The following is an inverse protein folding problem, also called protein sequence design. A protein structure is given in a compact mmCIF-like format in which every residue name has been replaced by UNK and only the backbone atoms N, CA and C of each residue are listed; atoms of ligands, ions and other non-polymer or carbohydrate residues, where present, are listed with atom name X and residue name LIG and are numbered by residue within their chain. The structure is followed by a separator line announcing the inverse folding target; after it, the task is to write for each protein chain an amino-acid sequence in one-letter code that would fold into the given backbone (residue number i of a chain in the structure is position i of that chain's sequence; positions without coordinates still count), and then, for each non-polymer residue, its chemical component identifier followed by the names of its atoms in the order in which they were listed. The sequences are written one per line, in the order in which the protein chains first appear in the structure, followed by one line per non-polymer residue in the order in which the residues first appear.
data_IF_779508989176
#
_entry.id   IF_779508989176
#
_cell.length_a   1.000
_cell.length_b   1.000
_cell.length_c   1.000
_cell.angle_alpha   90.00
_cell.angle_beta   90.00
_cell.angle_gamma   90.00
#
_symmetry.space_group_name_H-M   'P 1'
#
loop_
_entity.id
_entity.type
_entity.pdbx_description
1 polymer ?
#
# COMPACT_ATOMS: atom_id res chain seq x y z
N UNK A 1 35.94 -60.69 -37.08
CA UNK A 1 36.52 -59.58 -36.23
C UNK A 1 35.87 -58.12 -36.75
N UNK A 2 34.17 -57.62 -36.46
CA UNK A 2 33.36 -56.45 -37.11
C UNK A 2 33.75 -55.90 -35.51
N UNK A 3 34.41 -54.98 -35.78
CA UNK A 3 34.72 -53.56 -34.64
C UNK A 3 33.06 -52.46 -34.70
N UNK A 4 32.25 -52.77 -34.31
CA UNK A 4 31.24 -51.66 -33.98
C UNK A 4 31.36 -50.60 -33.39
N UNK A 5 31.27 -49.41 -34.41
CA UNK A 5 31.53 -47.67 -33.81
C UNK A 5 30.04 -47.67 -32.71
N UNK A 6 29.60 -47.03 -31.96
CA UNK A 6 29.07 -46.68 -31.05
C UNK A 6 29.02 -45.23 -31.28
N UNK A 7 28.08 -44.73 -31.80
CA UNK A 7 27.75 -43.27 -32.39
C UNK A 7 26.61 -42.58 -31.06
N UNK A 8 27.53 -41.65 -30.79
CA UNK A 8 27.10 -40.83 -29.12
C UNK A 8 26.12 -39.99 -29.99
N UNK A 9 24.70 -40.60 -29.42
CA UNK A 9 24.01 -38.77 -29.69
C UNK A 9 24.13 -37.84 -28.35
N UNK A 10 24.47 -36.88 -29.00
CA UNK A 10 24.56 -35.64 -27.76
C UNK A 10 23.36 -34.76 -27.82
N UNK A 11 22.71 -34.85 -26.61
CA UNK A 11 21.52 -34.12 -27.00
C UNK A 11 22.20 -32.52 -26.49
N UNK A 12 21.53 -31.63 -27.55
CA UNK A 12 21.80 -30.40 -27.42
C UNK A 12 20.34 -29.81 -26.46
N UNK A 13 21.09 -29.88 -25.45
CA UNK A 13 19.56 -29.01 -24.67
C UNK A 13 19.48 -27.66 -24.87
N UNK A 14 18.55 -26.96 -25.96
CA UNK A 14 18.36 -25.77 -26.27
C UNK A 14 17.19 -25.31 -24.87
N UNK A 15 18.35 -24.11 -24.30
CA UNK A 15 17.94 -23.41 -23.33
C UNK A 15 16.90 -22.44 -23.92
N UNK A 16 15.55 -22.64 -23.81
CA UNK A 16 14.55 -21.52 -24.12
C UNK A 16 14.74 -20.09 -23.53
N UNK A 17 14.80 -18.85 -24.10
CA UNK A 17 15.69 -17.86 -23.47
C UNK A 17 14.45 -17.67 -22.61
N UNK A 18 15.01 -17.31 -21.15
CA UNK A 18 13.57 -16.55 -19.99
C UNK A 18 12.82 -15.53 -21.20
N UNK A 19 11.88 -15.46 -20.42
CA UNK A 19 11.22 -14.42 -20.91
C UNK A 19 10.89 -13.11 -20.08
N UNK A 20 12.16 -12.56 -20.44
CA UNK A 20 12.14 -11.15 -19.58
C UNK A 20 10.64 -10.38 -18.97
N UNK A 21 10.23 -10.27 -17.93
CA UNK A 21 9.26 -10.00 -17.20
C UNK A 21 9.89 -8.31 -17.20
N UNK A 22 8.76 -7.50 -17.83
CA UNK A 22 9.24 -6.10 -18.04
C UNK A 22 8.95 -4.89 -16.54
N UNK A 23 9.37 -4.00 -15.76
CA UNK A 23 9.65 -3.49 -14.87
C UNK A 23 8.15 -2.95 -14.75
N UNK A 24 7.78 -2.92 -13.84
CA UNK A 24 5.79 -3.02 -13.49
C UNK A 24 6.04 -1.61 -12.68
N UNK A 25 5.46 -0.84 -12.85
CA UNK A 25 4.91 0.53 -12.46
C UNK A 25 4.44 0.95 -11.26
N UNK A 26 4.32 0.92 -9.60
CA UNK A 26 2.76 1.08 -9.07
C UNK A 26 2.79 2.37 -8.64
N UNK A 27 2.12 2.97 -8.08
CA UNK A 27 1.88 3.99 -7.45
C UNK A 27 1.15 4.34 -6.00
N UNK A 28 1.93 4.75 -5.05
CA UNK A 28 1.32 4.81 -3.49
C UNK A 28 0.94 6.12 -3.55
N UNK A 29 -0.74 5.93 -2.64
CA UNK A 29 -1.38 7.45 -2.15
C UNK A 29 -1.17 6.60 -0.64
N UNK A 30 -1.28 8.17 0.30
CA UNK A 30 -1.66 7.60 1.86
C UNK A 30 -2.39 8.99 2.07
N UNK A 31 -3.25 9.07 3.58
CA UNK A 31 -3.66 10.02 3.88
C UNK A 31 -4.29 11.30 3.03
N UNK A 32 -5.44 10.94 2.42
CA UNK A 32 -5.87 11.53 1.25
C UNK A 32 -6.94 12.74 1.84
N UNK A 33 -7.59 12.01 3.07
CA UNK A 33 -8.38 13.08 4.31
C UNK A 33 -9.42 13.44 3.21
N UNK A 34 -10.35 13.26 2.27
CA UNK A 34 -11.21 13.68 2.14
C UNK A 34 -12.62 14.08 2.38
N UNK A 35 -12.98 15.06 2.76
CA UNK A 35 -14.39 15.09 3.30
C UNK A 35 -15.32 15.37 2.24
N UNK A 36 -16.66 15.15 2.27
CA UNK A 36 -18.11 15.35 1.74
C UNK A 36 -18.16 16.99 1.26
N UNK A 37 -17.84 17.70 1.69
CA UNK A 37 -17.40 19.21 1.24
C UNK A 37 -16.26 19.08 0.58
N UNK A 38 -15.85 19.45 -0.57
CA UNK A 38 -14.71 19.38 -1.50
C UNK A 38 -13.97 20.67 -1.44
N UNK A 39 -15.02 21.77 -1.30
CA UNK A 39 -13.79 23.13 -0.67
C UNK A 39 -13.25 22.64 0.57
N UNK A 40 -13.48 22.08 1.59
CA UNK A 40 -12.80 22.08 3.00
C UNK A 40 -11.60 22.58 2.65
N UNK A 41 -10.88 23.44 3.73
CA UNK A 41 -9.75 23.48 3.72
C UNK A 41 -9.50 22.83 5.52
N UNK A 42 -8.14 22.12 5.37
CA UNK A 42 -8.15 21.65 6.70
C UNK A 42 -6.14 22.10 6.66
N UNK A 43 -5.73 22.22 7.77
CA UNK A 43 -4.26 22.67 8.15
C UNK A 43 -4.01 23.57 6.95
N UNK A 44 -4.76 24.91 6.39
CA UNK A 44 -3.59 25.62 5.41
C UNK A 44 -3.98 25.08 3.68
N UNK A 45 -4.95 23.67 3.24
CA UNK A 45 -4.77 22.91 2.39
C UNK A 45 -6.33 22.53 1.82
N UNK A 46 -6.74 22.92 0.46
CA UNK A 46 -8.08 21.99 0.15
C UNK A 46 -7.25 20.63 -0.24
N UNK A 47 -7.90 19.90 0.51
CA UNK A 47 -7.63 18.30 0.25
C UNK A 47 -8.40 17.63 -0.78
N UNK A 48 -8.92 17.87 -1.42
CA UNK A 48 -9.68 17.25 -2.37
C UNK A 48 -8.53 17.81 -3.95
N UNK A 49 -8.33 19.41 -3.74
CA UNK A 49 -7.90 19.75 -5.10
C UNK A 49 -6.21 19.11 -4.88
N UNK A 50 -5.77 18.78 -3.64
CA UNK A 50 -4.68 18.02 -3.41
C UNK A 50 -4.55 16.72 -4.33
N UNK A 51 -5.83 15.91 -3.34
CA UNK A 51 -5.42 14.71 -3.99
C UNK A 51 -6.24 14.70 -5.56
N UNK A 52 -6.76 15.58 -6.65
CA UNK A 52 -6.66 15.72 -7.93
C UNK A 52 -5.89 16.35 -8.89
N UNK A 53 -4.62 17.06 -8.05
CA UNK A 53 -3.60 17.38 -8.48
C UNK A 53 -2.74 16.10 -8.57
N UNK A 54 -2.31 15.36 -7.60
CA UNK A 54 -1.60 13.95 -7.72
C UNK A 54 -2.55 12.85 -8.70
N UNK A 55 -3.47 13.15 -8.80
CA UNK A 55 -4.01 11.86 -9.99
C UNK A 55 -3.84 12.53 -11.23
N UNK A 56 -3.63 14.12 -11.34
CA UNK A 56 -3.18 14.43 -12.67
C UNK A 56 -1.92 14.61 -12.70
N UNK A 57 -1.13 14.38 -11.68
CA UNK A 57 0.24 14.18 -12.33
C UNK A 57 0.85 12.29 -12.45
N UNK A 58 -0.04 11.75 -11.81
CA UNK A 58 -0.11 10.26 -12.57
C UNK A 58 -0.80 9.98 -13.67
N UNK A 59 -1.67 10.47 -14.19
CA UNK A 59 -2.16 10.53 -15.39
C UNK A 59 -0.98 11.06 -16.55
N UNK A 60 0.05 12.08 -15.67
CA UNK A 60 1.44 12.09 -17.20
C UNK A 60 2.44 11.32 -16.93
N UNK A 61 2.52 10.61 -16.28
CA UNK A 61 3.79 9.63 -15.94
C UNK A 61 3.80 8.87 -17.42
N UNK A 62 5.22 8.71 -18.29
CA UNK A 62 5.54 8.21 -19.37
C UNK A 62 5.03 7.00 -19.60
N UNK A 63 4.67 5.78 -18.36
CA UNK A 63 4.13 4.74 -18.42
C UNK A 63 2.99 4.64 -17.62
N UNK A 64 2.08 3.85 -18.11
CA UNK A 64 0.63 3.27 -17.36
C UNK A 64 1.02 2.87 -16.35
N UNK A 65 0.43 3.11 -14.98
CA UNK A 65 0.49 2.54 -13.49
C UNK A 65 0.18 0.67 -14.01
N UNK A 66 0.36 -0.58 -13.66
CA UNK A 66 0.22 -1.65 -13.28
C UNK A 66 -0.96 -1.56 -12.19
N UNK A 67 -1.14 -0.33 -11.16
CA UNK A 67 -2.47 -0.36 -9.96
C UNK A 67 -1.63 0.75 -9.18
N UNK A 68 -2.97 1.17 -8.33
CA UNK A 68 -2.47 2.22 -7.30
C UNK A 68 -3.03 1.62 -6.21
N UNK A 69 -2.37 2.15 -5.20
CA UNK A 69 -2.56 1.42 -3.06
C UNK A 69 -3.00 2.74 -3.16
N UNK A 70 -3.82 3.18 -2.21
CA UNK A 70 -4.06 4.18 -1.04
C UNK A 70 -3.93 3.96 -0.15
N UNK A 71 -3.62 4.47 0.53
CA UNK A 71 -2.87 3.56 2.23
C UNK A 71 -3.39 4.25 3.44
N UNK A 72 -4.87 3.97 3.31
CA UNK A 72 -5.57 4.68 4.36
C UNK A 72 -5.71 6.10 4.81
N UNK A 73 -7.05 6.40 5.68
CA UNK A 73 -7.23 7.73 5.80
C UNK A 73 -7.70 8.26 4.45
N UNK A 74 -8.59 7.30 3.76
CA UNK A 74 -9.48 7.84 2.63
C UNK A 74 -10.16 9.32 3.02
N UNK A 75 -11.43 9.39 3.71
CA UNK A 75 -12.17 9.85 4.50
C UNK A 75 -11.42 11.09 5.52
N UNK A 76 -12.35 12.00 5.45
CA UNK A 76 -11.91 13.07 6.65
C UNK A 76 -12.70 12.58 7.78
N UNK A 77 -11.91 12.43 9.03
CA UNK A 77 -12.67 12.44 10.48
C UNK A 77 -13.18 10.89 10.83
N UNK A 78 -14.59 11.18 10.24
CA UNK A 78 -15.04 9.57 11.12
C UNK A 78 -15.30 8.78 9.56
N UNK A 79 -15.14 8.93 8.52
CA UNK A 79 -15.13 8.23 7.45
C UNK A 79 -16.81 8.20 7.00
N UNK A 80 -18.01 9.27 7.14
CA UNK A 80 -19.08 9.25 6.72
C UNK A 80 -19.66 9.29 5.01
N UNK A 81 -20.35 8.32 4.69
CA UNK A 81 -20.88 7.61 3.18
C UNK A 81 -20.55 9.10 2.00
N UNK A 82 -20.25 10.24 2.92
CA UNK A 82 -20.31 11.37 1.49
C UNK A 82 -19.03 11.58 1.20
N UNK A 83 -18.50 11.38 2.61
CA UNK A 83 -16.72 11.26 2.28
C UNK A 83 -16.21 10.90 0.94
N UNK A 84 -16.48 9.35 1.08
CA UNK A 84 -16.53 8.05 -0.14
C UNK A 84 -16.90 9.04 -1.22
N UNK A 85 -18.01 9.30 -1.78
CA UNK A 85 -18.41 9.67 -2.81
C UNK A 85 -17.72 10.64 -3.29
N UNK A 86 -17.18 11.38 -2.58
CA UNK A 86 -16.60 12.86 -2.99
C UNK A 86 -15.18 12.27 -3.44
N UNK A 87 -14.23 11.41 -2.53
CA UNK A 87 -13.04 10.58 -2.79
C UNK A 87 -13.07 9.78 -4.27
N UNK A 88 -14.12 9.03 -4.41
CA UNK A 88 -14.00 8.50 -5.86
C UNK A 88 -14.47 9.29 -7.06
N UNK A 89 -15.35 10.53 -6.89
CA UNK A 89 -15.22 11.51 -7.65
C UNK A 89 -13.89 11.96 -8.44
N UNK A 90 -13.11 12.03 -7.01
CA UNK A 90 -11.76 12.80 -7.32
C UNK A 90 -10.71 11.78 -7.98
N UNK A 91 -10.57 10.39 -7.82
CA UNK A 91 -10.07 9.23 -8.20
C UNK A 91 -10.75 8.78 -9.46
N UNK A 92 -11.89 9.10 -9.75
CA UNK A 92 -12.45 9.20 -11.42
C UNK A 92 -11.58 9.41 -12.24
N UNK A 93 -10.40 10.11 -12.72
CA UNK A 93 -9.97 10.23 -13.58
C UNK A 93 -8.75 8.87 -14.21
N UNK A 94 -8.14 8.63 -12.88
CA UNK A 94 -7.36 7.11 -12.92
C UNK A 94 -8.27 6.00 -13.36
N UNK A 95 -9.52 5.98 -12.63
CA UNK A 95 -10.45 4.77 -13.21
C UNK A 95 -10.91 4.89 -14.35
N UNK A 96 -11.32 5.74 -15.28
CA UNK A 96 -11.53 6.32 -16.29
C UNK A 96 -10.13 5.60 -17.42
N UNK A 97 -8.86 5.64 -16.91
CA UNK A 97 -7.86 5.23 -17.71
C UNK A 97 -7.64 3.74 -17.59
N UNK A 98 -8.59 3.22 -16.45
CA UNK A 98 -8.09 2.26 -16.41
C UNK A 98 -7.32 1.53 -15.61
N UNK A 99 -7.07 2.05 -14.70
CA UNK A 99 -5.85 1.78 -13.28
C UNK A 99 -6.43 1.07 -11.81
N UNK A 100 -6.56 0.11 -11.65
CA UNK A 100 -7.05 -0.47 -10.72
C UNK A 100 -6.39 0.15 -9.39
N UNK A 101 -7.24 0.35 -8.74
CA UNK A 101 -6.79 1.18 -7.29
C UNK A 101 -7.36 0.04 -6.36
N UNK A 102 -6.42 0.23 -5.27
CA UNK A 102 -6.77 -0.46 -3.74
C UNK A 102 -6.05 0.03 -2.79
N UNK A 103 -7.49 -0.17 -1.83
CA UNK A 103 -7.00 0.84 -0.82
C UNK A 103 -7.03 0.26 0.33
N UNK A 104 -6.33 0.21 1.41
CA UNK A 104 -6.28 -0.63 2.96
C UNK A 104 -7.53 1.07 3.65
N UNK A 105 -7.46 0.49 5.05
CA UNK A 105 -8.21 1.54 6.22
C UNK A 105 -7.28 2.17 7.16
N UNK A 106 -7.72 3.34 7.48
CA UNK A 106 -7.17 4.13 8.67
C UNK A 106 -7.59 4.79 9.63
N UNK A 107 -7.27 5.37 10.48
CA UNK A 107 -8.35 5.33 11.60
C UNK A 107 -9.28 6.61 11.17
N UNK A 108 -9.03 7.28 10.37
CA UNK A 108 -9.96 8.12 10.25
C UNK A 108 -11.15 7.05 8.87
N UNK A 109 -11.19 6.12 8.48
CA UNK A 109 -12.21 5.47 7.55
C UNK A 109 -13.35 4.97 8.51
N UNK A 110 -14.23 4.29 7.89
CA UNK A 110 -15.29 3.94 8.55
C UNK A 110 -15.52 2.70 7.51
N UNK A 111 -15.48 1.44 7.87
CA UNK A 111 -15.22 0.20 6.54
C UNK A 111 -16.35 -0.36 6.34
N UNK A 112 -17.84 0.25 7.35
CA UNK A 112 -19.30 0.22 6.30
C UNK A 112 -19.10 0.84 5.49
N UNK A 113 -18.84 2.32 5.81
CA UNK A 113 -19.44 3.13 4.50
C UNK A 113 -18.21 3.19 3.84
N UNK A 114 -16.83 2.98 3.61
CA UNK A 114 -16.10 2.43 2.58
C UNK A 114 -16.51 1.28 1.69
N UNK A 115 -16.98 0.07 2.26
CA UNK A 115 -16.75 -0.69 1.12
C UNK A 115 -18.43 -0.39 0.51
N UNK A 116 -19.53 0.01 1.59
CA UNK A 116 -20.48 0.18 0.32
C UNK A 116 -20.56 1.24 -0.39
N UNK A 117 -19.50 2.38 -0.67
CA UNK A 117 -19.23 3.30 -1.11
C UNK A 117 -18.45 2.44 -2.88
N UNK A 118 -17.53 1.84 -2.26
CA UNK A 118 -16.87 1.22 -3.78
C UNK A 118 -17.01 -0.41 -4.04
N UNK A 119 -17.62 -1.12 -3.09
CA UNK A 119 -18.33 -2.37 -3.90
C UNK A 119 -19.79 -2.19 -3.80
N UNK A 120 -20.68 -1.42 -2.85
CA UNK A 120 -21.89 -1.11 -2.99
C UNK A 120 -22.66 -2.06 -1.67
N UNK A 121 -23.81 -2.23 -1.25
CA UNK A 121 -24.15 -2.96 -0.09
C UNK A 121 -24.60 -4.24 -0.46
N UNK A 122 -24.11 -5.15 0.10
CA UNK A 122 -24.48 -6.50 0.60
C UNK A 122 -26.02 -6.15 0.18
N UNK A 123 -26.25 -7.64 -0.16
CA UNK A 123 -28.10 -7.81 -0.65
C UNK A 123 -28.68 -7.70 0.63
N UNK A 124 -30.43 -7.31 0.46
CA UNK A 124 -31.11 -8.05 2.17
C UNK A 124 -30.69 -9.01 2.41
N UNK A 125 -30.42 -9.14 3.69
CA UNK A 125 -30.48 -10.33 4.91
C UNK A 125 -29.41 -11.03 4.02
N UNK A 126 -27.98 -11.16 3.58
CA UNK A 126 -26.87 -11.15 3.22
C UNK A 126 -25.58 -10.24 4.01
N UNK A 127 -25.05 -11.56 4.54
CA UNK A 127 -23.50 -10.29 5.21
C UNK A 127 -22.73 -10.40 3.79
N UNK A 128 -21.91 -9.32 3.87
CA UNK A 128 -20.42 -9.44 3.12
C UNK A 128 -19.41 -10.63 3.37
N UNK A 129 -18.78 -11.72 2.43
CA UNK A 129 -17.84 -12.36 2.40
C UNK A 129 -16.62 -11.23 2.54
N UNK A 130 -16.10 -11.83 3.26
CA UNK A 130 -14.79 -11.11 3.92
C UNK A 130 -13.55 -12.18 4.44
N UNK A 131 -12.18 -12.31 3.64
CA UNK A 131 -11.10 -12.94 4.10
C UNK A 131 -10.72 -12.92 5.62
N UNK A 132 -10.82 -11.97 6.13
CA UNK A 132 -10.95 -11.88 7.87
C UNK A 132 -12.38 -11.62 8.66
N UNK A 133 -12.83 -11.81 9.45
CA UNK A 133 -14.09 -11.33 9.98
C UNK A 133 -13.62 -9.70 10.11
N UNK A 134 -14.78 -8.92 9.90
CA UNK A 134 -14.70 -7.62 10.15
C UNK A 134 -13.76 -6.85 9.87
N UNK A 135 -12.67 -7.16 8.78
CA UNK A 135 -11.92 -6.93 8.41
C UNK A 135 -11.31 -6.44 7.15
N UNK A 136 -11.10 -5.44 6.22
CA UNK A 136 -10.47 -5.25 4.81
C UNK A 136 -9.31 -5.49 4.60
N UNK A 137 -9.24 -6.74 3.85
CA UNK A 137 -8.14 -7.35 3.73
C UNK A 137 -8.00 -8.30 2.49
N UNK A 138 -6.90 -7.91 1.92
CA UNK A 138 -6.91 -8.53 0.01
C UNK A 138 -5.27 -8.58 -0.33
N UNK A 139 -5.23 -9.57 -0.83
CA UNK A 139 -4.00 -9.84 -1.36
C UNK A 139 -3.39 -9.59 -3.36
N UNK A 140 -2.70 -8.03 -3.55
CA UNK A 140 -2.81 -8.27 -4.96
C UNK A 140 -1.68 -8.70 -5.57
N UNK A 141 -2.04 -9.86 -6.56
CA UNK A 141 -0.74 -9.99 -7.13
C UNK A 141 -0.35 -9.84 -8.74
N UNK A 142 0.82 -9.54 -9.01
CA UNK A 142 1.31 -9.30 -10.32
C UNK A 142 2.54 -10.05 -10.78
N UNK A 143 2.41 -10.10 -11.82
CA UNK A 143 4.10 -10.91 -12.08
C UNK A 143 5.29 -10.83 -11.37
N UNK A 144 5.43 -9.21 -10.99
CA UNK A 144 6.75 -8.78 -10.49
C UNK A 144 6.52 -9.24 -8.90
N UNK A 145 5.53 -9.00 -8.45
CA UNK A 145 5.29 -8.36 -6.88
C UNK A 145 4.17 -8.94 -6.64
N UNK A 146 3.58 -9.59 -4.97
CA UNK A 146 2.31 -9.42 -4.16
C UNK A 146 2.15 -8.74 -2.98
N UNK A 147 1.45 -7.80 -3.01
CA UNK A 147 1.24 -6.86 -2.07
C UNK A 147 -0.28 -7.58 -1.55
N UNK A 148 0.25 -7.43 -0.33
CA UNK A 148 -0.51 -7.78 1.41
C UNK A 148 -1.39 -6.66 1.62
N UNK A 149 -2.18 -6.17 1.16
CA UNK A 149 -2.72 -4.99 1.99
C UNK A 149 -3.67 -5.53 2.94
N UNK A 150 -3.57 -4.90 4.79
CA UNK A 150 -3.83 -5.17 5.96
C UNK A 150 -5.01 -4.19 6.07
N UNK A 151 -5.62 -4.41 7.15
CA UNK A 151 -6.91 -3.47 7.75
C UNK A 151 -6.15 -3.47 9.17
N UNK A 152 -5.43 -2.58 9.48
CA UNK A 152 -4.89 -1.86 10.79
C UNK A 152 -6.26 -0.31 11.61
N UNK A 153 -7.27 -0.64 10.82
CA UNK A 153 -8.26 0.33 11.83
C UNK A 153 -9.12 -0.90 12.82
N UNK A 154 -8.73 0.09 14.30
CA UNK A 154 -9.23 -0.66 15.28
C UNK A 154 -10.75 -0.29 15.42
N UNK A 155 -10.96 1.31 16.07
CA UNK A 155 -11.59 2.39 16.44
C UNK A 155 -11.95 3.99 15.52
N UNK A 156 -12.96 3.93 14.83
CA UNK A 156 -13.10 4.49 14.08
C UNK A 156 -12.51 6.43 14.64
N UNK A 157 -11.97 6.86 13.96
CA UNK A 157 -11.49 8.12 14.42
C UNK A 157 -10.60 7.80 16.07
N UNK A 158 -9.78 7.33 16.07
CA UNK A 158 -9.19 6.93 17.16
C UNK A 158 -7.44 6.40 16.52
N UNK A 159 -6.52 6.74 16.93
CA UNK A 159 -5.68 6.39 17.17
C UNK A 159 -5.03 5.38 18.27
N UNK A 160 -4.96 4.31 18.37
CA UNK A 160 -4.23 3.31 17.82
C UNK A 160 -4.70 2.46 16.80
N UNK A 161 -3.87 1.67 15.79
CA UNK A 161 -4.22 0.35 14.92
C UNK A 161 -4.50 -0.65 16.10
N UNK A 162 -4.81 -1.74 15.43
CA UNK A 162 -4.83 -2.97 15.51
C UNK A 162 -5.12 -4.14 14.51
N UNK A 163 -4.29 -5.75 14.47
CA UNK A 163 -4.66 -6.23 12.91
C UNK A 163 -5.22 -7.09 13.62
N UNK A 164 -5.59 -7.74 14.93
CA UNK A 164 -5.88 -8.72 15.88
C UNK A 164 -4.92 -10.22 15.27
N UNK A 165 -5.48 -10.96 16.07
CA UNK A 165 -5.21 -12.55 15.74
C UNK A 165 -5.89 -13.13 14.53
N UNK A 166 -7.07 -13.23 14.21
CA UNK A 166 -6.90 -13.52 13.03
C UNK A 166 -6.80 -12.94 12.03
N UNK A 167 -6.57 -11.80 11.52
CA UNK A 167 -5.22 -11.06 10.48
C UNK A 167 -3.95 -11.59 10.34
N UNK A 168 -3.60 -11.61 11.75
CA UNK A 168 -2.29 -12.65 11.80
C UNK A 168 -2.16 -13.66 11.33
N UNK A 169 -3.22 -14.33 11.74
CA UNK A 169 -3.24 -16.25 10.90
C UNK A 169 -3.66 -16.11 9.50
N UNK A 170 -4.42 -14.95 8.84
CA UNK A 170 -4.97 -14.80 7.42
C UNK A 170 -3.18 -14.32 7.01
N UNK A 171 -2.62 -13.69 7.15
CA UNK A 171 -1.25 -13.01 6.54
C UNK A 171 -0.23 -14.43 6.76
N UNK A 172 -0.04 -14.89 7.75
CA UNK A 172 0.79 -16.10 7.99
C UNK A 172 0.58 -17.15 6.58
N UNK A 173 -1.14 -17.17 6.40
CA UNK A 173 -1.87 -18.13 5.10
C UNK A 173 -1.36 -17.69 3.80
N UNK A 174 -1.69 -16.31 3.92
CA UNK A 174 -1.20 -15.91 2.48
C UNK A 174 0.55 -15.91 2.49
N UNK A 175 1.32 -15.53 3.26
CA UNK A 175 2.71 -15.52 3.05
C UNK A 175 3.19 -17.32 3.02
N UNK A 176 2.38 -18.04 3.24
CA UNK A 176 2.83 -19.85 3.01
C UNK A 176 2.40 -20.21 1.29
N UNK A 177 1.38 -19.28 1.03
CA UNK A 177 1.05 -20.15 0.06
C UNK A 177 0.68 -19.28 -1.60
N UNK A 178 1.46 -17.23 -0.96
CA UNK A 178 1.56 -16.95 -2.19
C UNK A 178 2.99 -17.80 -2.82
N UNK A 179 2.89 -16.95 -4.36
CA UNK A 179 4.26 -17.03 -5.17
C UNK A 179 5.27 -16.45 -4.51
N UNK A 180 7.16 -16.95 -4.75
CA UNK A 180 8.21 -16.60 -4.26
C UNK A 180 8.71 -15.67 -5.12
N UNK A 181 8.37 -14.66 -4.88
CA UNK A 181 8.35 -13.27 -5.36
C UNK A 181 8.28 -12.50 -4.09
N UNK A 182 9.08 -11.02 -4.68
CA UNK A 182 8.78 -9.42 -3.90
C UNK A 182 7.33 -9.40 -3.09
N UNK A 183 7.65 -9.43 -1.67
CA UNK A 183 5.97 -9.00 -0.96
C UNK A 183 6.20 -8.08 -0.41
N UNK A 184 5.83 -7.15 -0.33
CA UNK A 184 5.25 -6.13 0.71
C UNK A 184 3.97 -6.01 1.05
N UNK A 185 4.12 -5.32 2.47
CA UNK A 185 2.92 -5.72 3.63
C UNK A 185 2.79 -4.18 3.45
N UNK A 186 1.24 -3.68 3.61
CA UNK A 186 1.10 -2.35 3.32
C UNK A 186 -0.09 -2.50 4.79
N UNK A 187 0.20 -1.57 5.50
CA UNK A 187 -0.87 -1.61 6.57
C UNK A 187 -0.96 0.22 7.13
N UNK A 188 -2.00 1.10 7.93
CA UNK A 188 -2.23 2.22 7.52
C UNK A 188 -0.97 2.67 8.63
N UNK A 189 -1.37 2.47 9.77
CA UNK A 189 -0.66 2.38 10.79
C UNK A 189 0.95 2.49 10.96
N UNK A 190 1.58 3.22 11.74
CA UNK A 190 3.24 2.91 11.37
C UNK A 190 3.39 1.68 12.86
N UNK A 191 4.42 0.95 12.38
CA UNK A 191 4.63 0.10 13.70
C UNK A 191 5.59 0.64 15.25
N UNK A 192 5.37 -0.11 15.81
CA UNK A 192 6.28 0.49 17.05
C UNK A 192 7.73 0.36 16.88
N UNK A 193 8.61 1.09 17.32
CA UNK A 193 9.95 0.56 17.76
C UNK A 193 10.19 1.10 18.90
N UNK A 194 11.63 0.12 19.52
CA UNK A 194 11.97 0.76 20.94
C UNK A 194 12.60 1.74 20.86
N UNK A 195 13.38 1.99 19.84
CA UNK A 195 13.91 3.87 20.52
C UNK A 195 12.60 4.77 20.46
N UNK A 196 11.39 4.42 19.87
CA UNK A 196 10.15 5.54 19.82
C UNK A 196 9.89 5.99 21.42
N UNK A 197 9.73 7.33 21.70
CA UNK A 197 9.14 8.38 22.34
C UNK A 197 7.91 7.13 22.88
N UNK A 198 8.18 7.17 24.21
CA UNK A 198 6.69 6.44 24.48
C UNK A 198 5.06 7.16 24.37
N UNK A 199 5.01 7.91 24.44
CA UNK A 199 3.93 9.45 24.46
C UNK A 199 3.82 8.85 22.67
N UNK A 200 4.56 8.61 21.83
CA UNK A 200 4.05 8.60 20.45
C UNK A 200 3.60 6.77 19.85
N UNK A 201 3.78 6.10 21.33
CA UNK A 201 3.26 4.47 20.88
C UNK A 201 2.12 4.49 20.94
N UNK A 202 1.76 5.13 21.57
CA UNK A 202 -0.19 5.10 22.18
C UNK A 202 -0.99 5.33 20.63
N UNK A 203 -0.24 5.40 19.60
CA UNK A 203 -0.88 6.24 18.09
C UNK A 203 -0.54 4.79 17.49
N UNK A 204 0.44 3.83 17.32
CA UNK A 204 1.17 3.10 16.63
C UNK A 204 0.02 1.95 16.32
N UNK A 205 0.43 0.67 15.55
CA UNK A 205 0.19 -0.51 15.20
C UNK A 205 0.54 -1.16 16.84
N UNK A 206 -0.49 -1.94 17.40
CA UNK A 206 -0.52 -2.17 18.65
C UNK A 206 0.72 -3.46 18.82
N UNK A 207 0.08 -4.59 17.66
CA UNK A 207 0.79 -5.97 17.60
C UNK A 207 1.60 -5.70 16.86
N UNK A 208 2.27 -4.64 16.60
CA UNK A 208 3.56 -4.86 15.08
C UNK A 208 4.40 -5.76 15.95
N UNK A 209 4.65 -5.62 17.18
CA UNK A 209 5.85 -6.82 17.03
C UNK A 209 5.57 -8.41 17.10
N UNK A 210 3.70 -8.86 17.20
CA UNK A 210 3.73 -9.97 16.55
C UNK A 210 3.99 -10.36 15.10
N UNK A 211 3.65 -8.99 14.31
CA UNK A 211 3.65 -9.28 13.24
C UNK A 211 4.55 -9.07 12.52
N UNK A 212 5.55 -8.56 13.28
CA UNK A 212 7.10 -8.22 12.57
C UNK A 212 7.89 -9.51 12.98
N UNK A 213 7.41 -10.58 13.98
CA UNK A 213 7.98 -11.80 14.32
C UNK A 213 7.90 -12.86 13.52
N UNK A 214 6.40 -12.48 12.88
CA UNK A 214 5.73 -13.12 12.14
C UNK A 214 6.22 -13.47 10.01
N UNK A 215 6.47 -11.93 9.76
CA UNK A 215 7.18 -11.72 8.93
C UNK A 215 9.13 -11.95 8.81
N UNK A 216 9.55 -11.88 9.68
CA UNK A 216 10.88 -12.33 9.84
C UNK A 216 11.32 -13.56 9.34
N UNK A 217 10.26 -13.91 9.58
CA UNK A 217 10.17 -16.23 9.22
C UNK A 217 10.40 -15.85 7.53
N UNK A 218 9.91 -15.13 6.37
CA UNK A 218 9.54 -14.86 5.32
C UNK A 218 10.64 -14.10 4.34
N UNK A 219 11.30 -15.30 3.84
CA UNK A 219 12.47 -14.01 3.44
C UNK A 219 12.10 -13.25 2.16
N UNK A 220 10.79 -14.10 1.39
CA UNK A 220 10.27 -12.94 0.25
C UNK A 220 9.40 -11.54 0.40
N UNK A 221 9.24 -11.76 1.50
CA UNK A 221 9.27 -10.07 2.29
C UNK A 221 9.72 -9.09 2.18
N UNK A 222 9.92 -7.97 1.30
CA UNK A 222 10.88 -7.07 1.24
C UNK A 222 10.70 -5.75 1.93
N UNK A 223 9.56 -5.37 2.69
CA UNK A 223 9.60 -4.40 3.36
C UNK A 223 8.13 -4.34 3.61
N UNK A 224 7.49 -3.22 4.67
CA UNK A 224 6.45 -2.72 4.86
C UNK A 224 6.13 -1.12 4.56
N UNK A 225 5.32 -0.62 4.20
CA UNK A 225 4.80 0.42 4.16
C UNK A 225 3.53 0.96 4.45
N UNK A 226 3.40 2.14 5.18
CA UNK A 226 2.99 2.73 6.37
C UNK A 226 2.78 3.81 5.79
N UNK A 227 1.42 4.66 6.17
CA UNK A 227 1.64 6.31 6.43
C UNK A 227 0.85 6.79 7.81
N UNK A 228 -0.24 7.53 8.06
CA UNK A 228 -0.34 7.91 9.30
C UNK A 228 0.56 9.12 9.92
N UNK A 229 1.40 8.98 9.62
CA UNK A 229 2.40 9.64 10.62
C UNK A 229 3.25 11.23 9.71
N UNK A 230 2.06 11.59 8.48
CA UNK A 230 2.07 12.56 7.48
C UNK A 230 3.37 12.41 7.00
N UNK A 231 4.71 11.89 6.97
CA UNK A 231 6.02 12.41 6.47
C UNK A 231 6.48 11.29 5.60
N UNK A 232 7.26 11.87 4.66
CA UNK A 232 7.92 10.63 4.09
C UNK A 232 9.72 10.14 4.64
N UNK A 233 9.51 8.79 4.53
CA UNK A 233 10.88 8.41 5.75
C UNK A 233 10.70 6.95 5.00
N UNK A 234 11.96 6.96 4.68
CA UNK A 234 13.03 5.57 4.82
C UNK A 234 13.51 5.38 5.89
N UNK A 235 13.25 3.97 6.52
CA UNK A 235 13.93 3.13 7.81
C UNK A 235 13.84 1.66 7.51
N UNK A 236 14.75 1.25 8.63
CA UNK A 236 14.51 -0.54 9.27
C UNK A 236 13.63 -0.35 10.44
N UNK A 237 12.99 -1.49 10.16
CA UNK A 237 12.50 -2.14 11.54
C UNK A 237 13.74 -2.48 12.46
N UNK A 238 13.84 -2.05 13.69
CA UNK A 238 14.99 -2.08 14.86
C UNK A 238 15.34 -3.84 14.83
N UNK A 239 14.62 -4.37 15.48
CA UNK A 239 14.57 -5.66 15.42
C UNK A 239 14.80 -6.53 14.70
N UNK A 240 14.10 -6.35 13.15
CA UNK A 240 13.92 -7.43 11.90
C UNK A 240 14.75 -6.88 11.00
N UNK A 241 15.21 -6.02 11.19
CA UNK A 241 16.13 -5.13 9.99
C UNK A 241 14.88 -4.81 8.34
N UNK A 242 14.00 -5.20 8.86
CA UNK A 242 12.80 -5.37 7.55
C UNK A 242 12.50 -3.78 7.00
N UNK A 243 13.28 -3.54 5.83
CA UNK A 243 12.70 -1.97 5.17
C UNK A 243 11.36 -1.52 6.04
N UNK A 244 11.01 -0.47 6.10
CA UNK A 244 9.92 0.69 6.57
C UNK A 244 9.99 1.97 5.82
N UNK A 245 8.91 2.19 4.87
CA UNK A 245 8.87 2.98 3.93
C UNK A 245 7.09 3.57 4.48
N UNK A 246 7.59 4.80 4.64
CA UNK A 246 6.75 5.43 5.43
C UNK A 246 6.15 6.21 4.40
N UNK A 247 4.90 6.74 3.50
CA UNK A 247 4.32 7.66 2.66
C UNK A 247 4.08 8.66 3.00
N UNK A 248 4.31 9.78 2.06
CA UNK A 248 3.45 10.95 2.37
C UNK A 248 2.41 11.34 2.30
N UNK A 249 1.66 12.04 3.05
CA UNK A 249 0.52 12.28 3.08
C UNK A 249 -0.17 13.19 1.47
N UNK A 250 -0.99 12.67 1.35
CA UNK A 250 -2.06 13.97 0.13
C UNK A 250 -2.60 15.06 0.56
N UNK A 251 -2.71 14.93 1.44
CA UNK A 251 -3.88 16.27 1.91
C UNK A 251 -2.63 17.26 2.43
N UNK A 252 -2.36 16.83 4.16
CA UNK A 252 -1.42 18.24 4.41
C UNK A 252 -0.27 17.44 5.66
N UNK A 253 0.96 18.04 6.15
CA UNK A 253 2.04 17.22 6.77
C UNK A 253 1.31 17.71 8.14
N UNK A 254 2.03 17.49 8.92
CA UNK A 254 1.93 17.95 10.42
C UNK A 254 3.52 19.22 10.41
N UNK A 255 4.58 18.78 9.88
CA UNK A 255 5.83 19.84 9.89
C UNK A 255 5.84 20.31 8.48
N UNK A 256 5.29 21.37 8.27
CA UNK A 256 5.49 22.13 7.04
C UNK A 256 6.83 22.35 6.12
N UNK A 257 7.87 22.11 7.00
CA UNK A 257 9.21 21.49 6.24
C UNK A 257 9.17 20.20 5.21
N UNK A 258 7.99 19.47 5.88
CA UNK A 258 8.21 18.24 4.64
C UNK A 258 6.83 18.16 3.93
N UNK A 259 7.21 17.79 2.68
CA UNK A 259 6.11 17.71 1.67
C UNK A 259 5.08 16.73 1.58
N UNK A 260 3.98 17.29 0.62
CA UNK A 260 2.77 16.50 0.53
C UNK A 260 3.60 16.12 -0.85
N UNK A 261 2.43 14.84 -0.99
CA UNK A 261 2.86 13.79 -2.29
C UNK A 261 2.39 12.88 -2.23
N UNK A 262 2.82 12.02 -3.33
CA UNK A 262 2.93 10.45 -3.31
C UNK A 262 3.72 9.79 -3.95
N UNK A 263 4.10 8.24 -4.23
CA UNK A 263 4.93 7.56 -4.54
C UNK A 263 4.80 6.46 -5.53
N UNK A 264 5.92 6.99 -6.45
CA UNK A 264 6.42 5.74 -7.60
C UNK A 264 6.66 4.61 -7.33
N UNK A 265 6.38 3.68 -7.12
CA UNK A 265 6.89 2.05 -7.00
C UNK A 265 7.71 1.91 -8.26
N UNK A 266 9.19 1.25 -8.75
CA UNK A 266 9.46 0.63 -9.95
C UNK A 266 9.86 -0.85 -9.58
N UNK A 267 9.31 -1.97 -9.66
CA UNK A 267 9.31 -3.11 -9.42
C UNK A 267 9.77 -4.27 -10.65
N UNK A 268 11.01 -4.45 -10.28
CA UNK A 268 11.42 -5.81 -11.41
C UNK A 268 12.06 -7.33 -10.43
N UNK A 269 12.17 -8.18 -11.19
CA UNK A 269 12.29 -9.20 -10.48
C UNK A 269 13.69 -9.35 -9.65
N UNK A 270 14.27 -8.08 -9.49
CA UNK A 270 15.72 -8.23 -8.62
C UNK A 270 15.65 -6.92 -7.65
N UNK A 271 14.67 -5.76 -8.08
CA UNK A 271 15.06 -4.91 -7.53
C UNK A 271 13.72 -3.94 -6.85
N UNK A 272 13.62 -3.44 -5.99
CA UNK A 272 12.26 -2.50 -5.76
C UNK A 272 12.78 -0.92 -5.91
N UNK A 273 12.06 -0.20 -6.07
CA UNK A 273 12.64 1.45 -5.74
C UNK A 273 11.48 2.20 -5.98
N UNK A 274 11.46 2.57 -4.71
CA UNK A 274 10.14 3.67 -4.23
C UNK A 274 10.82 5.19 -4.46
N UNK A 275 10.30 6.06 -5.18
CA UNK A 275 10.95 7.44 -5.38
C UNK A 275 9.61 7.99 -4.49
N UNK A 276 9.83 9.52 -4.14
CA UNK A 276 9.13 10.58 -3.40
C UNK A 276 8.24 11.55 -4.61
N UNK A 277 7.33 11.78 -5.18
CA UNK A 277 7.01 12.66 -6.06
C UNK A 277 5.86 13.19 -5.29
N UNK A 278 6.72 14.62 -4.67
CA UNK A 278 6.52 15.46 -3.98
C UNK A 278 5.23 16.78 -5.00
N UNK A 279 4.30 16.92 -3.98
CA UNK A 279 3.42 17.92 -4.80
C UNK A 279 3.78 19.26 -5.63
N UNK A 280 4.73 19.99 -4.67
CA UNK A 280 5.28 20.53 -5.14
C UNK A 280 6.64 20.14 -5.72
N UNK A 281 7.08 20.48 -6.99
CA UNK A 281 8.20 19.60 -7.71
C UNK A 281 9.65 20.62 -7.54
N UNK A 282 9.36 21.57 -7.02
CA UNK A 282 10.43 22.66 -6.28
C UNK A 282 11.07 22.29 -4.99
N UNK A 283 10.28 21.74 -4.29
CA UNK A 283 10.44 20.72 -2.62
C UNK A 283 12.24 19.92 -2.48
N UNK A 284 12.87 19.97 -2.27
CA UNK A 284 14.40 19.78 -1.87
C UNK A 284 14.21 18.02 -1.69
N UNK A 285 13.03 17.72 -1.12
CA UNK A 285 12.97 16.19 -1.25
C UNK A 285 12.22 15.35 -2.32
N UNK A 286 11.95 15.85 -3.22
CA UNK A 286 11.40 15.63 -4.53
C UNK A 286 12.07 14.32 -5.33
N UNK A 287 11.66 13.61 -6.01
CA UNK A 287 12.86 12.38 -6.13
C UNK A 287 13.56 11.68 -5.54
N UNK A 288 13.35 12.02 -4.20
CA UNK A 288 14.37 11.24 -3.06
C UNK A 288 14.10 9.33 -3.32
N UNK A 289 15.01 8.82 -3.13
CA UNK A 289 14.64 7.47 -3.18
C UNK A 289 15.08 6.68 -2.08
#
# INVERSE_FOLDING_TARGET
LKRGSAAAFGALATSSPAVEIPEQVWVLFSDTHIAADEALNARGVCMAENLRRCANQVLKIGQKPFGLIVNGDCAYLEGISEDYVTFLRCMQPLREQSIQIHCTLGNHDHRTNFLNAVIGPPPPNAERPMNVPDKHVTTVTSAQVNWILLDSLDLVNKTPGMLGQAQLTWIERELRNSPNKPTFIVAHHNPMQASMDEKKKGGCLQDSDALFDLLASYSKVQGFIYGHTHTWLKTKHEKTGLPLINLPPIAYTFDPKRPNGWVIARIDADRAEFELRALNPAHEEHGQK
#
